data_IF_299028542860
#
_entry.id   IF_299028542860
#
_cell.length_a   1.000
_cell.length_b   1.000
_cell.length_c   1.000
_cell.angle_alpha   90.00
_cell.angle_beta   90.00
_cell.angle_gamma   90.00
#
_symmetry.space_group_name_H-M   'P 1'
#
loop_
_entity.id
_entity.type
_entity.pdbx_description
1 polymer ?
#
# COMPACT_ATOMS: atom_id res chain seq x y z
N UNK A 1 -4.28 -7.62 -5.53
CA UNK A 1 -6.04 -6.88 -4.49
C UNK A 1 -6.48 -7.24 -3.57
N UNK A 2 -7.39 -8.78 -4.03
CA UNK A 2 -8.27 -9.48 -3.39
C UNK A 2 -7.76 -9.95 -1.73
N UNK A 3 -6.44 -9.69 -1.41
CA UNK A 3 -5.88 -9.81 0.06
C UNK A 3 -5.83 -8.45 0.69
N UNK A 4 -5.34 -7.68 -0.17
CA UNK A 4 -5.88 -6.09 0.62
C UNK A 4 -7.23 -6.43 1.36
N UNK A 5 -8.35 -6.26 0.61
CA UNK A 5 -9.54 -6.09 0.63
C UNK A 5 -10.14 -6.80 1.71
N UNK A 6 -9.33 -8.33 1.76
CA UNK A 6 -9.65 -9.16 2.98
C UNK A 6 -9.40 -8.85 4.43
N UNK A 7 -8.04 -7.80 4.26
CA UNK A 7 -7.05 -7.21 5.07
C UNK A 7 -8.20 -6.34 6.09
N UNK A 8 -8.48 -5.07 4.88
CA UNK A 8 -10.10 -3.99 5.30
C UNK A 8 -11.19 -4.62 6.04
N UNK A 9 -11.33 -5.72 5.34
CA UNK A 9 -12.97 -6.30 5.49
C UNK A 9 -12.59 -6.91 7.14
N UNK A 10 -11.18 -7.53 7.65
CA UNK A 10 -10.89 -7.76 9.28
C UNK A 10 -10.99 -7.05 9.68
N UNK A 11 -10.27 -5.68 9.40
CA UNK A 11 -9.97 -4.73 10.39
C UNK A 11 -11.51 -4.02 10.65
N UNK A 12 -12.35 -3.97 9.65
CA UNK A 12 -14.02 -3.76 10.15
C UNK A 12 -14.70 -3.69 11.54
N UNK A 13 -14.32 -4.81 11.69
CA UNK A 13 -14.68 -5.85 13.00
C UNK A 13 -13.87 -5.58 14.23
N UNK A 14 -12.56 -4.76 13.90
CA UNK A 14 -11.75 -4.56 15.42
C UNK A 14 -11.56 -2.94 15.90
N UNK A 15 -10.98 -2.63 17.01
CA UNK A 15 -11.02 -1.41 17.32
C UNK A 15 -9.68 -0.59 16.38
N UNK A 16 -9.63 -1.18 15.19
CA UNK A 16 -8.97 -0.26 14.20
C UNK A 16 -10.25 -0.02 12.97
N UNK A 17 -11.20 -0.42 13.29
CA UNK A 17 -12.09 0.08 11.91
C UNK A 17 -12.71 1.50 11.70
N UNK A 18 -12.01 2.32 12.53
CA UNK A 18 -11.81 4.30 12.70
C UNK A 18 -10.57 4.35 12.13
N UNK A 19 -9.51 3.48 12.19
CA UNK A 19 -8.38 4.25 11.63
C UNK A 19 -7.95 4.48 10.31
N UNK A 20 -7.06 5.21 10.11
CA UNK A 20 -6.73 5.61 8.71
C UNK A 20 -5.91 4.53 8.40
N UNK A 21 -6.15 3.63 7.45
CA UNK A 21 -5.21 3.02 6.38
C UNK A 21 -4.19 3.34 5.59
N UNK A 22 -3.46 3.30 5.12
CA UNK A 22 -2.23 4.03 4.26
C UNK A 22 -1.72 3.01 3.71
N UNK A 23 -1.45 2.38 1.98
CA UNK A 23 -0.97 1.85 1.62
C UNK A 23 0.48 2.97 0.88
N UNK A 24 1.43 2.36 1.20
CA UNK A 24 2.56 3.21 0.21
C UNK A 24 3.08 2.09 -0.44
N UNK A 25 3.16 3.05 -2.02
CA UNK A 25 4.23 2.19 -2.98
C UNK A 25 4.93 3.15 -3.23
N UNK A 26 5.89 1.94 -3.60
CA UNK A 26 6.96 2.59 -4.08
C UNK A 26 7.24 2.21 -5.65
N UNK A 27 7.87 3.10 -6.03
CA UNK A 27 8.64 2.50 -7.77
C UNK A 27 7.65 3.13 -8.37
N UNK A 28 8.01 2.86 -9.74
CA UNK A 28 7.51 3.57 -11.22
C UNK A 28 5.94 3.16 -11.14
N UNK A 29 5.16 3.77 -10.92
CA UNK A 29 3.58 3.14 -11.33
C UNK A 29 3.09 4.31 -12.27
N UNK A 30 2.64 3.13 -13.29
CA UNK A 30 1.83 3.49 -15.06
C UNK A 30 0.38 4.49 -14.37
N UNK A 31 -0.10 5.34 -15.14
CA UNK A 31 -1.29 5.87 -14.96
C UNK A 31 -2.53 4.95 -14.71
N UNK A 32 -2.14 3.88 -15.49
CA UNK A 32 -3.25 2.89 -15.48
C UNK A 32 -3.55 1.98 -14.30
N UNK A 33 -1.86 1.93 -13.99
CA UNK A 33 -1.98 1.24 -12.46
C UNK A 33 -3.27 1.85 -10.87
N UNK A 34 -2.45 3.16 -11.66
CA UNK A 34 -2.88 4.60 -10.30
C UNK A 34 -4.00 4.34 -10.47
N UNK A 35 -5.01 4.31 -11.30
CA UNK A 35 -6.32 4.55 -11.70
C UNK A 35 -6.98 3.54 -11.25
N UNK A 36 -6.58 2.18 -11.07
CA UNK A 36 -6.91 1.01 -10.41
C UNK A 36 -7.04 1.58 -9.13
N UNK A 37 -5.92 1.31 -8.45
CA UNK A 37 -5.21 1.55 -7.34
C UNK A 37 -6.27 2.46 -6.60
N UNK A 38 -6.64 3.37 -6.99
CA UNK A 38 -7.67 4.74 -6.62
C UNK A 38 -8.72 4.32 -6.48
N UNK A 39 -9.70 3.51 -7.36
CA UNK A 39 -10.44 3.09 -7.17
C UNK A 39 -10.99 2.34 -6.35
N UNK A 40 -9.65 1.28 -5.93
CA UNK A 40 -9.53 0.53 -5.00
C UNK A 40 -9.84 1.01 -3.65
N UNK A 41 -8.85 2.27 -3.37
CA UNK A 41 -8.59 3.28 -1.96
C UNK A 41 -10.10 3.65 -2.04
N UNK A 42 -10.76 4.27 -2.89
CA UNK A 42 -12.07 4.60 -2.80
C UNK A 42 -13.07 4.08 -1.93
N UNK A 43 -12.88 2.64 -2.48
CA UNK A 43 -14.05 1.58 -2.11
C UNK A 43 -13.44 0.77 -0.48
N UNK A 44 -12.48 1.03 0.19
CA UNK A 44 -11.44 0.45 0.84
C UNK A 44 -10.97 1.15 2.00
N UNK A 45 -11.70 2.81 1.34
CA UNK A 45 -11.33 4.01 2.70
C UNK A 45 -9.84 3.91 3.17
N UNK A 46 -8.78 3.66 2.29
CA UNK A 46 -7.50 3.41 2.13
C UNK A 46 -6.34 4.40 1.28
N UNK A 47 -5.95 5.40 2.57
CA UNK A 47 -5.16 6.34 1.67
C UNK A 47 -4.55 6.04 0.54
N UNK A 48 -4.03 6.25 -0.33
CA UNK A 48 -2.52 5.83 -0.78
C UNK A 48 -1.25 6.75 -1.25
N UNK A 49 -0.32 6.70 -0.82
CA UNK A 49 1.00 7.31 -0.98
C UNK A 49 1.86 6.65 -2.00
N UNK A 50 2.31 7.36 -3.21
CA UNK A 50 2.96 6.81 -4.17
C UNK A 50 4.46 7.75 -3.77
N UNK A 51 5.55 6.71 -4.16
CA UNK A 51 6.85 7.33 -3.72
C UNK A 51 7.81 6.86 -5.08
N UNK A 52 8.54 7.21 -5.69
CA UNK A 52 8.87 6.81 -6.73
C UNK A 52 10.61 5.72 -6.34
N UNK A 53 11.17 6.74 -5.32
CA UNK A 53 12.53 5.99 -4.47
C UNK A 53 12.33 5.46 -2.98
N UNK A 54 12.53 4.46 -2.97
CA UNK A 54 12.44 3.80 -1.65
C UNK A 54 13.13 4.45 -0.99
N UNK A 55 14.56 4.92 -1.35
CA UNK A 55 15.80 4.66 -0.55
C UNK A 55 15.93 5.94 0.67
N UNK A 56 14.63 7.27 0.38
CA UNK A 56 15.20 7.83 1.61
C UNK A 56 13.82 7.27 2.77
N UNK A 57 13.27 6.33 2.48
CA UNK A 57 12.30 5.85 3.56
C UNK A 57 12.85 4.37 4.28
N UNK A 58 13.80 4.01 3.56
CA UNK A 58 14.05 2.51 3.99
C UNK A 58 15.50 2.60 4.43
N UNK A 59 16.03 1.84 5.48
CA UNK A 59 18.01 1.74 5.57
C UNK A 59 18.17 0.35 4.82
N UNK A 60 19.70 0.55 4.58
CA UNK A 60 20.44 -0.26 3.72
C UNK A 60 19.79 -2.32 3.69
N UNK A 61 19.63 -2.47 5.11
CA UNK A 61 19.09 -3.98 5.58
C UNK A 61 17.77 -4.46 5.16
N UNK A 62 16.93 -3.15 5.19
CA UNK A 62 15.63 -3.38 4.57
C UNK A 62 15.90 -3.83 3.37
N UNK A 63 16.22 -2.31 2.58
CA UNK A 63 16.69 -2.33 1.16
C UNK A 63 17.54 -3.82 0.60
N UNK A 64 18.24 -4.52 1.16
CA UNK A 64 18.74 -6.04 0.83
C UNK A 64 17.70 -7.33 0.45
N UNK A 65 16.72 -7.03 2.03
CA UNK A 65 15.76 -8.07 1.96
C UNK A 65 14.84 -7.89 0.76
N UNK A 66 14.22 -6.86 0.40
CA UNK A 66 13.79 -6.27 -1.19
C UNK A 66 14.05 -6.91 -2.16
N UNK A 67 15.31 -6.50 -2.42
CA UNK A 67 15.92 -7.39 -3.56
C UNK A 67 16.46 -8.31 -3.49
N UNK A 68 16.47 -9.37 -2.44
CA UNK A 68 16.54 -10.69 -2.43
C UNK A 68 14.91 -11.21 -2.50
N UNK A 69 13.97 -10.70 -3.02
CA UNK A 69 12.82 -10.98 -2.57
C UNK A 69 11.77 -10.97 -4.20
N UNK A 70 12.75 -10.53 -4.88
CA UNK A 70 12.34 -10.88 -6.37
C UNK A 70 13.00 -11.94 -7.28
#
# INVERSE_FOLDING_TARGET
FGQLRRYCAKLAKTKHANKLCTLVLYGEITFEERNVLQNIACDTKIQLIFIQDIRDYINQDELDLLQQSV
#
